data_IF_587966117151
#
_entry.id   IF_587966117151
#
_cell.length_a   1.000
_cell.length_b   1.000
_cell.length_c   1.000
_cell.angle_alpha   90.00
_cell.angle_beta   90.00
_cell.angle_gamma   90.00
#
_symmetry.space_group_name_H-M   'P 1'
#
loop_
_entity.id
_entity.type
_entity.pdbx_description
1 polymer ?
#
# COMPACT_ATOMS: atom_id res chain seq x y z
N UNK A 1 30.75 1.73 8.69
CA UNK A 1 30.25 1.11 7.54
C UNK A 1 30.21 1.42 6.46
N UNK A 2 30.34 0.81 5.21
CA UNK A 2 30.27 1.53 3.68
C UNK A 2 29.19 1.57 3.22
N UNK A 3 29.15 3.01 2.39
CA UNK A 3 27.86 3.50 1.77
C UNK A 3 27.17 2.32 0.84
N UNK A 4 27.81 1.56 0.42
CA UNK A 4 27.52 0.48 -0.21
C UNK A 4 26.51 -0.24 0.46
N UNK A 5 26.92 -0.64 1.58
CA UNK A 5 26.07 -1.42 2.67
C UNK A 5 25.25 -1.26 3.26
N UNK A 6 25.67 0.17 3.38
CA UNK A 6 23.96 0.95 3.79
C UNK A 6 22.81 0.73 3.04
N UNK A 7 23.23 1.44 1.51
CA UNK A 7 22.22 1.47 0.38
C UNK A 7 21.92 0.17 0.35
N UNK A 8 22.31 -0.64 -0.48
CA UNK A 8 21.82 -2.11 -0.18
C UNK A 8 21.04 -2.82 0.78
N UNK A 9 21.40 -2.57 1.91
CA UNK A 9 20.77 -2.94 3.41
C UNK A 9 19.39 -2.45 3.46
N UNK A 10 19.13 -1.09 3.24
CA UNK A 10 18.31 -0.17 3.13
C UNK A 10 17.58 -0.41 1.96
N UNK A 11 17.67 -0.87 0.89
CA UNK A 11 17.35 -0.97 -0.03
C UNK A 11 16.30 -2.42 -0.54
N UNK A 12 17.32 -3.48 0.05
CA UNK A 12 16.85 -4.91 0.24
C UNK A 12 15.59 -5.42 1.28
N UNK A 13 16.12 -4.32 2.55
CA UNK A 13 14.53 -4.20 3.32
C UNK A 13 13.52 -3.75 2.91
N UNK A 14 13.40 -2.28 2.35
CA UNK A 14 12.34 -2.00 1.45
C UNK A 14 12.11 -2.50 0.75
N UNK A 15 12.70 -3.49 -0.50
CA UNK A 15 11.98 -4.54 -1.29
C UNK A 15 11.20 -5.14 -0.66
N UNK A 16 11.82 -6.12 0.41
CA UNK A 16 11.28 -7.06 1.10
C UNK A 16 9.81 -6.79 1.71
N UNK A 17 10.10 -5.60 3.09
CA UNK A 17 9.08 -4.79 3.28
C UNK A 17 7.52 -4.69 2.31
N UNK A 18 7.67 -3.86 1.53
CA UNK A 18 7.53 -3.43 0.26
C UNK A 18 6.33 -4.91 -0.37
N UNK A 19 6.90 -5.69 -0.61
CA UNK A 19 6.29 -7.17 -1.07
C UNK A 19 5.50 -7.64 -0.59
N UNK A 20 5.79 -7.58 1.30
CA UNK A 20 4.48 -8.14 2.12
C UNK A 20 3.27 -7.01 2.30
N UNK A 21 3.79 -5.66 2.48
CA UNK A 21 2.85 -4.68 2.45
C UNK A 21 2.19 -4.73 1.21
N UNK A 22 2.69 -4.92 -0.26
CA UNK A 22 2.04 -5.11 -1.38
C UNK A 22 0.86 -6.22 -1.44
N UNK A 23 1.43 -7.59 -1.21
CA UNK A 23 0.39 -8.63 -0.54
C UNK A 23 -0.40 -8.33 0.03
N UNK A 24 -0.53 -7.75 1.12
CA UNK A 24 -1.62 -7.69 2.14
C UNK A 24 -2.58 -6.59 1.92
N UNK A 25 -2.27 -5.16 0.90
CA UNK A 25 -3.02 -4.68 0.75
C UNK A 25 -3.56 -4.63 -0.14
N UNK A 26 -2.76 -5.59 -1.35
CA UNK A 26 -3.34 -5.93 -2.56
C UNK A 26 -4.63 -6.91 -2.23
N UNK A 27 -4.21 -7.54 -1.81
CA UNK A 27 -5.01 -9.17 -1.09
C UNK A 27 -6.33 -7.96 -0.52
N UNK A 28 -6.23 -7.91 0.54
CA UNK A 28 -7.31 -7.12 1.36
C UNK A 28 -8.22 -6.17 0.24
N UNK A 29 -7.37 -5.32 -0.64
CA UNK A 29 -7.98 -4.37 -0.91
C UNK A 29 -9.45 -4.80 -2.31
N UNK A 30 -8.33 -6.01 -2.68
CA UNK A 30 -8.88 -6.73 -4.01
C UNK A 30 -10.43 -7.53 -3.93
N UNK A 31 -10.25 -7.97 -2.40
CA UNK A 31 -11.18 -8.66 -1.54
C UNK A 31 -12.68 -7.58 -1.45
N UNK A 32 -12.07 -6.13 -1.22
CA UNK A 32 -13.08 -5.16 -0.34
C UNK A 32 -13.80 -4.71 -1.79
N UNK A 33 -12.66 -4.24 -2.71
CA UNK A 33 -13.43 -4.03 -4.21
C UNK A 33 -14.67 -4.90 -4.78
N UNK A 34 -13.96 -6.02 -4.81
CA UNK A 34 -15.20 -7.04 -5.56
C UNK A 34 -16.05 -7.66 -4.84
N UNK A 35 -16.01 -7.70 -3.63
CA UNK A 35 -17.46 -7.61 -2.64
C UNK A 35 -18.11 -5.86 -2.83
N UNK A 36 -17.60 -4.96 -2.69
CA UNK A 36 -18.38 -3.55 -3.15
C UNK A 36 -18.82 -3.17 -4.26
N UNK A 37 -18.58 -3.96 -5.55
CA UNK A 37 -19.23 -4.08 -6.73
C UNK A 37 -20.51 -4.80 -6.85
N UNK A 38 -20.51 -5.79 -6.42
CA UNK A 38 -21.35 -7.07 -6.00
C UNK A 38 -22.65 -6.50 -5.39
N UNK A 39 -21.96 -6.13 -3.46
CA UNK A 39 -23.04 -5.94 -3.04
C UNK A 39 -24.05 -4.48 -3.18
N UNK A 40 -23.30 -3.32 -4.10
CA UNK A 40 -23.73 -2.36 -4.77
C UNK A 40 -24.60 -2.99 -5.62
N UNK A 41 -24.32 -3.63 -6.98
CA UNK A 41 -25.38 -4.33 -7.93
C UNK A 41 -26.78 -5.22 -6.79
N UNK A 42 -26.47 -5.58 -5.77
CA UNK A 42 -27.54 -6.70 -5.05
C UNK A 42 -28.29 -5.52 -4.36
N UNK A 43 -28.00 -4.40 -3.99
CA UNK A 43 -28.97 -3.05 -2.95
C UNK A 43 -29.35 -2.63 -3.76
N UNK A 44 -29.47 -2.97 -5.61
CA UNK A 44 -30.00 -2.12 -6.48
C UNK A 44 -31.38 -3.09 -7.01
N UNK A 45 -30.79 -4.36 -6.52
CA UNK A 45 -31.94 -5.69 -7.24
C UNK A 45 -32.72 -6.48 -5.49
N UNK A 46 -31.93 -5.41 -4.85
CA UNK A 46 -32.76 -6.57 -3.56
C UNK A 46 -34.56 -6.19 -3.55
N UNK A 47 -34.60 -5.04 -4.14
CA UNK A 47 -36.62 -5.11 -4.12
C UNK A 47 -37.45 -6.16 -4.94
N UNK A 48 -36.27 -6.67 -5.93
CA UNK A 48 -36.93 -8.15 -6.17
C UNK A 48 -36.19 -9.20 -5.96
N UNK A 49 -35.33 -9.69 -5.16
CA UNK A 49 -34.47 -10.97 -5.24
C UNK A 49 -35.27 -11.53 -4.51
N UNK A 50 -36.15 -11.18 -2.82
CA UNK A 50 -36.41 -11.98 -2.25
C UNK A 50 -35.86 -12.35 -0.85
N UNK A 51 -36.80 -13.20 -0.07
CA UNK A 51 -35.88 -13.42 0.44
C UNK A 51 -34.91 -14.94 0.73
N UNK A 52 -35.26 -15.77 -0.25
CA UNK A 52 -35.17 -16.96 -0.65
C UNK A 52 -33.64 -16.84 -1.68
N UNK A 53 -33.25 -16.09 -1.74
CA UNK A 53 -31.93 -15.77 -1.99
C UNK A 53 -30.80 -15.25 -1.57
N UNK A 54 -31.27 -14.97 -0.56
CA UNK A 54 -30.02 -14.46 0.82
C UNK A 54 -28.88 -15.55 1.02
N UNK A 55 -29.21 -16.78 1.21
CA UNK A 55 -27.75 -17.64 1.57
C UNK A 55 -26.88 -17.77 0.20
N UNK A 56 -27.63 -17.83 -1.41
CA UNK A 56 -26.61 -17.88 -2.48
C UNK A 56 -25.64 -16.84 -2.50
N UNK A 57 -27.03 -15.66 -2.19
CA UNK A 57 -25.91 -14.14 -2.32
C UNK A 57 -24.56 -14.02 -1.19
N UNK A 58 -24.82 -14.81 -0.23
CA UNK A 58 -23.60 -15.07 0.72
C UNK A 58 -22.35 -15.71 0.22
N UNK A 59 -22.46 -16.66 -0.35
CA UNK A 59 -21.75 -17.51 -1.02
C UNK A 59 -20.80 -17.20 -2.38
N UNK A 60 -21.56 -16.24 -2.83
CA UNK A 60 -21.01 -15.24 -3.93
C UNK A 60 -20.19 -14.18 -3.36
N UNK A 61 -20.53 -13.54 -2.14
CA UNK A 61 -19.87 -12.98 -1.78
C UNK A 61 -18.62 -12.98 -1.18
N UNK A 62 -18.32 -14.69 -0.73
CA UNK A 62 -17.26 -14.85 -0.41
C UNK A 62 -16.36 -15.64 -1.32
N UNK A 63 -17.00 -16.08 -2.62
CA UNK A 63 -16.44 -16.65 -3.94
C UNK A 63 -15.75 -14.88 -3.81
N UNK A 64 -15.97 -13.75 -4.37
CA UNK A 64 -15.80 -13.11 -5.53
C UNK A 64 -14.93 -11.94 -4.21
N UNK A 65 -15.34 -12.60 -2.66
CA UNK A 65 -14.22 -11.56 -2.10
C UNK A 65 -12.75 -12.79 -2.31
N UNK A 66 -12.48 -13.90 -2.47
CA UNK A 66 -11.30 -14.81 -2.55
C UNK A 66 -11.17 -14.82 -3.60
N UNK A 67 -11.73 -14.12 -4.47
CA UNK A 67 -10.87 -14.29 -6.64
C UNK A 67 -10.84 -12.95 -6.08
N UNK A 68 -11.37 -12.01 -5.75
CA UNK A 68 -10.51 -10.18 -5.54
C UNK A 68 -8.95 -10.47 -4.82
N UNK A 69 -9.15 -11.28 -3.68
CA UNK A 69 -7.67 -11.45 -2.82
C UNK A 69 -6.55 -11.74 -3.93
N UNK A 70 -6.52 -12.93 -4.50
CA UNK A 70 -6.24 -13.37 -5.20
C UNK A 70 -5.68 -12.68 -6.42
N UNK A 71 -6.57 -11.63 -7.01
CA UNK A 71 -5.97 -10.58 -7.84
C UNK A 71 -5.40 -9.26 -7.29
N UNK A 72 -6.32 -9.41 -6.53
CA UNK A 72 -5.41 -8.12 -5.71
C UNK A 72 -3.97 -8.42 -5.09
N UNK A 73 -3.87 -9.71 -4.71
CA UNK A 73 -2.77 -10.37 -4.32
C UNK A 73 -1.61 -10.13 -5.55
N UNK A 74 -1.77 -10.50 -6.61
CA UNK A 74 -1.11 -10.46 -7.89
C UNK A 74 -0.42 -9.51 -8.68
N UNK A 75 -1.42 -8.09 -8.77
CA UNK A 75 -0.97 -7.08 -8.80
C UNK A 75 -0.36 -6.34 -7.59
N UNK A 76 -0.72 -6.46 -6.46
CA UNK A 76 0.14 -5.76 -5.19
C UNK A 76 1.33 -6.29 -4.87
N UNK A 77 2.01 -7.64 -5.14
CA UNK A 77 3.15 -7.97 -5.30
C UNK A 77 4.20 -7.09 -6.00
N UNK A 78 4.20 -6.99 -7.09
CA UNK A 78 5.14 -6.65 -8.03
C UNK A 78 4.97 -4.85 -7.81
N UNK A 79 3.83 -4.35 -7.79
CA UNK A 79 3.37 -2.45 -7.58
C UNK A 79 4.51 -2.38 -5.79
N UNK A 80 3.68 -3.58 -4.69
CA UNK A 80 4.47 -3.24 -3.80
C UNK A 80 6.54 -3.47 -3.78
N UNK A 81 6.95 -4.73 -4.32
CA UNK A 81 8.26 -4.40 -3.74
C UNK A 81 8.96 -3.52 -5.06
N UNK A 82 8.30 -2.98 -6.10
CA UNK A 82 9.13 -1.84 -6.70
C UNK A 82 8.93 -0.49 -6.21
N UNK A 83 7.58 -0.11 -5.05
CA UNK A 83 7.49 0.50 -4.52
C UNK A 83 8.57 1.00 -3.03
N UNK A 84 8.55 -0.05 -2.47
CA UNK A 84 9.78 -1.04 -1.22
C UNK A 84 10.82 -0.49 -1.76
N UNK A 85 11.48 -1.01 -2.93
CA UNK A 85 12.62 -0.88 -3.11
C UNK A 85 13.03 0.56 -3.77
N UNK A 86 12.12 1.67 -4.41
CA UNK A 86 12.26 3.03 -4.39
C UNK A 86 12.30 3.43 -3.40
N UNK A 87 11.47 3.52 -2.10
CA UNK A 87 11.42 3.82 -0.73
C UNK A 87 12.77 3.37 -0.08
N UNK A 88 13.40 2.00 -0.03
CA UNK A 88 14.17 1.79 0.86
C UNK A 88 15.63 2.49 0.00
N UNK A 89 15.28 2.36 -1.04
CA UNK A 89 16.76 3.50 -1.92
C UNK A 89 16.35 5.00 -1.46
N UNK A 90 15.59 5.94 -1.71
CA UNK A 90 15.22 7.00 -0.80
C UNK A 90 15.78 6.98 0.47
N UNK A 91 15.27 6.31 1.59
CA UNK A 91 15.43 6.29 2.72
C UNK A 91 16.92 6.02 2.71
N UNK A 92 17.43 5.52 2.18
CA UNK A 92 19.44 5.07 2.13
C UNK A 92 19.93 6.60 2.00
N UNK A 93 19.46 7.31 0.74
CA UNK A 93 20.17 8.10 -0.01
C UNK A 93 19.80 9.61 1.80
N UNK A 94 19.18 9.72 1.59
CA UNK A 94 18.69 10.63 2.60
C UNK A 94 19.19 10.43 4.30
N UNK A 95 19.35 9.07 4.49
CA UNK A 95 20.19 8.84 5.87
C UNK A 95 21.86 8.93 5.39
N UNK A 96 22.12 8.42 3.66
CA UNK A 96 23.73 9.12 3.51
C UNK A 96 24.12 10.60 3.79
N UNK A 97 22.75 11.49 3.27
CA UNK A 97 23.35 13.00 3.19
C UNK A 97 22.95 13.90 4.22
N UNK A 98 21.73 13.33 5.51
CA UNK A 98 21.11 13.83 6.07
C UNK A 98 22.00 13.80 7.68
N UNK A 99 22.01 12.30 7.96
CA UNK A 99 21.72 11.92 9.20
C UNK A 99 23.22 10.75 8.95
N UNK A 100 23.83 11.28 8.42
CA UNK A 100 25.43 10.15 8.54
C UNK A 100 26.36 11.29 9.18
N UNK A 101 27.31 10.99 9.87
CA UNK A 101 26.96 9.84 11.19
C UNK A 101 25.57 10.40 12.71
N UNK A 102 25.18 9.63 12.90
CA UNK A 102 23.88 9.51 13.45
C UNK A 102 24.03 10.37 14.63
N UNK A 103 23.45 11.74 14.61
CA UNK A 103 23.50 12.80 16.26
C UNK A 103 22.20 12.52 16.81
N UNK A 104 21.11 12.35 16.24
CA UNK A 104 19.75 12.05 16.81
C UNK A 104 18.61 11.26 16.15
N UNK A 105 18.35 10.16 16.88
CA UNK A 105 17.41 8.76 16.82
C UNK A 105 16.29 9.23 16.48
N UNK A 106 15.81 10.21 17.91
CA UNK A 106 14.65 10.63 17.33
C UNK A 106 13.97 11.77 16.40
N UNK A 107 15.26 12.35 16.19
CA UNK A 107 14.34 13.13 14.46
C UNK A 107 14.58 12.48 13.16
N UNK A 108 15.72 11.69 13.31
CA UNK A 108 16.40 10.35 11.93
C UNK A 108 14.93 9.61 11.58
N UNK A 109 14.38 9.29 12.83
CA UNK A 109 13.00 8.26 13.03
C UNK A 109 11.88 9.08 12.34
N UNK A 110 12.05 10.39 12.91
CA UNK A 110 10.41 11.27 12.29
C UNK A 110 10.07 11.13 11.03
N UNK A 111 11.26 12.46 10.46
CA UNK A 111 12.21 12.49 9.30
C UNK A 111 11.92 11.59 8.21
N UNK A 112 12.33 10.11 8.51
CA UNK A 112 12.79 9.13 7.54
C UNK A 112 10.85 8.63 7.46
N UNK A 113 10.01 8.20 8.24
CA UNK A 113 8.80 8.05 8.43
C UNK A 113 7.88 9.05 7.64
N UNK A 114 8.17 10.81 8.15
CA UNK A 114 7.51 11.64 6.95
C UNK A 114 7.51 11.13 5.56
N UNK A 115 9.07 11.53 5.73
CA UNK A 115 9.51 11.64 3.83
C UNK A 115 9.09 9.65 3.19
N UNK A 116 9.02 8.73 3.84
CA UNK A 116 8.42 7.55 3.28
C UNK A 116 6.75 7.48 3.72
N UNK A 117 6.54 8.07 3.97
CA UNK A 117 4.87 8.39 4.11
C UNK A 117 4.54 9.03 3.36
N UNK A 118 5.15 9.94 2.49
CA UNK A 118 4.85 10.99 1.44
C UNK A 118 5.27 10.35 0.47
N UNK A 119 6.03 9.96 0.14
CA UNK A 119 6.64 9.29 -0.99
C UNK A 119 5.61 8.25 -1.45
N UNK A 120 5.44 7.48 -0.72
CA UNK A 120 4.71 6.31 -0.82
C UNK A 120 3.15 6.68 -1.06
N UNK A 121 2.33 7.50 0.03
CA UNK A 121 1.10 8.01 -0.44
C UNK A 121 0.72 8.82 -1.61
N UNK A 122 1.86 9.75 -2.42
CA UNK A 122 1.64 10.06 -3.68
C UNK A 122 2.02 9.24 -4.12
N UNK A 123 2.68 8.05 -4.73
CA UNK A 123 2.91 7.13 -5.47
C UNK A 123 1.83 6.42 -5.90
N UNK A 124 1.55 5.65 -4.34
CA UNK A 124 0.18 4.99 -4.83
C UNK A 124 -1.04 5.83 -5.02
N UNK A 125 -1.31 7.11 -4.75
CA UNK A 125 -2.55 7.79 -5.41
C UNK A 125 -2.34 8.35 -6.83
N UNK A 126 -0.89 8.50 -6.94
CA UNK A 126 -1.07 8.07 -8.82
C UNK A 126 -1.31 7.02 -9.54
N UNK A 127 -0.64 5.74 -8.50
CA UNK A 127 -0.97 4.51 -9.51
C UNK A 127 -2.83 3.92 -9.05
N UNK A 128 -3.37 4.72 -8.45
CA UNK A 128 -4.93 4.56 -8.14
C UNK A 128 -5.44 5.47 -8.86
N UNK A 129 -5.01 6.39 -9.05
CA UNK A 129 -5.60 7.50 -9.98
C UNK A 129 -5.71 7.28 -11.26
N UNK A 130 -4.88 6.62 -12.18
CA UNK A 130 -5.35 5.90 -13.26
C UNK A 130 -6.24 5.01 -13.24
N UNK A 131 -7.13 4.63 -12.35
CA UNK A 131 -8.19 3.75 -12.09
C UNK A 131 -9.24 4.78 -12.68
N UNK A 132 -9.02 5.89 -11.93
CA UNK A 132 -10.36 6.88 -12.23
C UNK A 132 -10.31 7.15 -13.27
N UNK A 133 -9.17 7.65 -14.71
CA UNK A 133 -9.19 8.15 -15.53
C UNK A 133 -9.89 6.99 -16.24
N UNK A 134 -9.37 5.82 -16.22
CA UNK A 134 -9.85 4.55 -17.21
C UNK A 134 -11.02 4.65 -16.73
N UNK A 135 -12.21 4.58 -15.95
CA UNK A 135 -13.23 4.14 -15.05
C UNK A 135 -14.31 5.63 -15.91
N UNK A 136 -13.32 6.55 -15.64
CA UNK A 136 -14.64 8.07 -16.12
C UNK A 136 -14.60 8.03 -17.46
N UNK A 137 -13.51 7.73 -18.12
CA UNK A 137 -13.74 7.07 -19.94
C UNK A 137 -14.36 6.60 -20.39
N UNK A 138 -15.12 5.47 -19.42
CA UNK A 138 -16.51 4.55 -20.18
C UNK A 138 -17.31 4.74 -19.31
N UNK A 139 -17.68 4.99 -18.02
CA UNK A 139 -18.99 4.90 -17.64
C UNK A 139 -18.97 6.04 -16.69
N UNK A 140 -20.12 6.78 -16.79
CA UNK A 140 -20.69 8.15 -16.25
C UNK A 140 -21.04 7.93 -14.45
N UNK A 141 -19.70 6.88 -13.98
CA UNK A 141 -19.53 6.67 -12.93
C UNK A 141 -19.36 7.85 -11.75
N UNK A 142 -19.72 7.74 -10.52
CA UNK A 142 -20.10 8.95 -9.84
C UNK A 142 -18.21 9.13 -8.93
N UNK A 143 -18.02 10.15 -9.19
CA UNK A 143 -16.81 10.72 -9.68
C UNK A 143 -16.39 10.78 -7.66
N UNK A 144 -17.28 11.31 -6.68
CA UNK A 144 -16.97 11.37 -5.26
C UNK A 144 -16.75 10.14 -5.26
N UNK A 145 -17.66 8.64 -5.06
CA UNK A 145 -17.57 7.46 -4.92
C UNK A 145 -15.96 6.94 -5.21
N UNK A 146 -15.49 6.90 -6.19
CA UNK A 146 -14.14 6.71 -7.14
C UNK A 146 -13.32 7.14 -5.82
N UNK A 147 -13.36 8.71 -5.67
CA UNK A 147 -12.11 9.17 -5.17
C UNK A 147 -12.18 8.75 -3.97
N UNK A 148 -12.73 8.63 -2.72
CA UNK A 148 -12.99 7.77 -1.79
C UNK A 148 -12.27 6.63 -1.94
N UNK A 149 -12.54 5.83 -3.01
CA UNK A 149 -12.29 4.63 -3.18
C UNK A 149 -10.22 4.31 -3.51
N UNK A 150 -10.00 5.47 -4.14
CA UNK A 150 -8.76 5.86 -4.67
C UNK A 150 -7.84 6.46 -3.06
N UNK A 151 -8.30 7.37 -2.59
CA UNK A 151 -7.28 7.81 -1.34
C UNK A 151 -7.64 6.99 -0.04
N UNK A 152 -8.42 5.89 0.30
CA UNK A 152 -8.54 5.46 1.51
C UNK A 152 -7.01 4.56 1.45
N UNK A 153 -6.99 3.35 -0.09
CA UNK A 153 -5.39 2.82 -0.25
C UNK A 153 -4.44 3.22 -0.30
N UNK A 154 -4.10 4.48 -0.82
CA UNK A 154 -2.93 5.58 -0.84
C UNK A 154 -3.05 5.72 0.47
N UNK A 155 -3.74 6.59 1.63
CA UNK A 155 -3.12 6.69 2.69
C UNK A 155 -2.81 5.86 3.46
N UNK A 156 -3.89 4.28 3.72
CA UNK A 156 -2.89 3.30 3.46
C UNK A 156 -1.63 3.04 3.94
N UNK A 157 -1.22 2.81 2.16
CA UNK A 157 -0.40 2.75 1.94
C UNK A 157 1.27 3.70 2.48
N UNK A 158 1.06 5.04 2.75
CA UNK A 158 1.58 6.17 3.40
C UNK A 158 1.79 5.59 4.70
N UNK A 159 0.63 5.11 5.72
CA UNK A 159 0.67 5.04 7.30
C UNK A 159 2.04 3.65 6.96
N UNK A 160 1.15 2.38 6.37
CA UNK A 160 2.37 1.21 6.43
C UNK A 160 3.93 1.62 6.09
N UNK A 161 3.83 2.09 5.17
CA UNK A 161 5.29 2.67 4.94
C UNK A 161 5.98 3.72 5.51
N UNK A 162 5.29 4.77 7.02
CA UNK A 162 5.88 5.38 7.94
C UNK A 162 6.26 4.24 8.98
N UNK A 163 5.75 2.97 9.16
CA UNK A 163 5.97 2.14 10.36
C UNK A 163 6.60 1.23 9.88
N UNK A 164 7.51 0.95 8.48
CA UNK A 164 8.06 0.13 7.60
C UNK A 164 9.42 0.81 8.14
N UNK A 165 9.69 2.33 7.25
CA UNK A 165 10.65 3.47 7.61
C UNK A 165 11.40 3.25 9.34
N UNK A 166 10.15 3.44 9.98
CA UNK A 166 10.92 3.24 11.35
C UNK A 166 11.83 1.83 12.08
N UNK A 167 10.85 0.80 11.60
CA UNK A 167 11.79 -0.70 11.78
C UNK A 167 13.05 -0.40 10.82
N UNK A 168 13.19 0.29 9.89
CA UNK A 168 14.59 0.11 8.92
C UNK A 168 15.21 1.24 9.88
N UNK A 169 14.99 2.21 10.25
CA UNK A 169 15.31 3.74 11.19
C UNK A 169 16.32 2.73 12.55
N UNK A 170 15.42 1.66 12.78
CA UNK A 170 15.82 1.11 14.18
C UNK A 170 16.90 -0.42 13.85
N UNK A 171 16.87 -0.44 12.94
CA UNK A 171 18.19 -1.35 12.40
C UNK A 171 18.95 -0.65 12.23
N UNK A 172 19.13 0.47 11.57
CA UNK A 172 20.54 1.23 11.72
C UNK A 172 20.94 1.77 12.85
N UNK A 173 20.48 2.12 13.64
CA UNK A 173 20.66 2.64 15.03
C UNK A 173 21.42 1.76 15.68
N UNK A 174 21.15 0.38 15.39
CA UNK A 174 21.34 -0.65 16.54
C UNK A 174 22.63 -0.97 15.72
N UNK A 175 23.26 -0.79 14.43
CA UNK A 175 24.79 -0.68 13.83
C UNK A 175 25.34 0.06 14.32
N UNK A 176 24.58 1.49 14.42
CA UNK A 176 25.57 2.93 14.65
C UNK A 176 26.13 2.24 16.34
N UNK A 177 25.67 2.08 17.30
CA UNK A 177 26.22 1.91 18.34
C UNK A 177 27.10 0.74 18.68
N UNK A 178 27.01 -0.05 17.78
CA UNK A 178 27.76 -1.63 17.46
C UNK A 178 29.44 -1.46 16.64
N UNK A 179 29.68 0.27 16.42
CA UNK A 179 30.96 1.01 15.89
C UNK A 179 31.54 2.01 16.60
#
# INVERSE_FOLDING_TARGET
MTTLKLLLGTTWRGGVFGLIAGTLGGATYGAIFANAIFLFRLAQEWSTLGAENFIPGIAVVLILAFIGSIMGALFGVPTGFIVGLLNGLLVGIVTRVFFFPLRDAKTFRRVIAMVSALFTGIASWFCFFAIILFYSNRDKADVPMLALIVTLPALIAGVASALISRAIAGWYEKLDVGS
#
